data_IF_107942800279
#
_entry.id   IF_107942800279
#
_cell.length_a   1.000
_cell.length_b   1.000
_cell.length_c   1.000
_cell.angle_alpha   90.00
_cell.angle_beta   90.00
_cell.angle_gamma   90.00
#
_symmetry.space_group_name_H-M   'P 1'
#
loop_
_entity.id
_entity.type
_entity.pdbx_description
1 polymer ?
#
# COMPACT_ATOMS: atom_id res chain seq x y z
N UNK A 1 29.09 -2.40 -19.52
CA UNK A 1 27.48 -2.35 -18.66
C UNK A 1 26.68 -1.21 -19.18
N UNK A 2 25.59 -1.61 -19.54
CA UNK A 2 24.62 -0.40 -19.78
C UNK A 2 23.95 0.30 -18.17
N UNK A 3 24.41 1.65 -17.94
CA UNK A 3 23.94 1.81 -16.49
C UNK A 3 22.21 2.89 -16.95
N UNK A 4 21.34 2.72 -16.19
CA UNK A 4 19.86 3.82 -16.21
C UNK A 4 20.52 4.63 -15.35
N UNK A 5 20.44 5.95 -15.28
CA UNK A 5 21.07 7.03 -15.01
C UNK A 5 19.64 7.77 -14.37
N UNK A 6 20.28 7.85 -12.76
CA UNK A 6 19.17 8.19 -11.99
C UNK A 6 18.60 10.02 -12.74
N UNK A 7 17.49 10.00 -12.20
CA UNK A 7 16.80 11.77 -12.35
C UNK A 7 17.19 12.01 -10.79
N UNK A 8 17.64 13.49 -10.35
CA UNK A 8 17.92 14.00 -8.78
C UNK A 8 16.42 14.73 -8.96
N UNK A 9 15.62 15.53 -10.05
CA UNK A 9 15.17 16.10 -9.98
C UNK A 9 13.54 15.31 -8.99
N UNK A 10 12.88 13.63 -10.10
CA UNK A 10 12.59 12.78 -10.03
C UNK A 10 12.78 12.37 -8.39
N UNK A 11 13.84 12.23 -8.01
CA UNK A 11 14.33 11.69 -6.47
C UNK A 11 13.89 13.28 -5.73
N UNK A 12 14.02 14.08 -5.30
CA UNK A 12 13.59 15.63 -4.86
C UNK A 12 12.29 14.96 -4.85
N UNK A 13 11.46 15.21 -5.69
CA UNK A 13 9.80 15.24 -5.65
C UNK A 13 9.65 14.03 -4.95
N UNK A 14 10.10 12.83 -4.72
CA UNK A 14 9.92 11.51 -4.42
C UNK A 14 10.03 11.30 -2.99
N UNK A 15 10.96 11.60 -2.72
CA UNK A 15 11.59 12.64 -1.08
C UNK A 15 10.34 13.33 -0.31
N UNK A 16 9.93 14.00 -1.11
CA UNK A 16 8.91 15.05 -0.38
C UNK A 16 7.82 14.42 -0.67
N UNK A 17 7.28 13.72 -1.52
CA UNK A 17 5.62 12.61 -1.97
C UNK A 17 5.73 11.97 -0.26
N UNK A 18 7.59 11.37 0.20
CA UNK A 18 7.76 10.33 1.08
C UNK A 18 7.40 11.42 2.31
N UNK A 19 8.03 11.90 2.53
CA UNK A 19 7.83 12.95 3.69
C UNK A 19 6.09 13.34 3.89
N UNK A 20 5.55 13.89 2.91
CA UNK A 20 4.26 14.00 2.95
C UNK A 20 3.07 13.12 3.58
N UNK A 21 3.40 12.12 3.08
CA UNK A 21 2.68 10.47 2.71
C UNK A 21 3.36 10.48 4.47
N UNK A 22 4.81 10.06 4.62
CA UNK A 22 4.70 10.14 6.37
C UNK A 22 4.35 11.03 7.38
N UNK A 23 4.25 12.64 6.98
CA UNK A 23 3.19 12.98 8.05
C UNK A 23 1.91 13.11 8.25
N UNK A 24 1.58 12.22 6.53
CA UNK A 24 0.03 11.77 6.92
C UNK A 24 -0.26 11.00 7.43
N UNK A 25 0.38 9.50 7.39
CA UNK A 25 0.56 8.38 8.24
C UNK A 25 0.75 9.37 10.06
N UNK A 26 1.68 10.00 10.35
CA UNK A 26 2.11 10.58 11.64
C UNK A 26 0.57 10.84 12.05
N UNK A 27 -0.20 11.72 11.47
CA UNK A 27 -1.56 12.71 11.37
C UNK A 27 -2.89 11.83 11.65
N UNK A 28 -2.48 10.81 10.71
CA UNK A 28 -3.84 9.77 11.22
C UNK A 28 -3.17 8.84 12.17
N UNK A 29 -2.28 8.81 12.50
CA UNK A 29 -1.96 7.58 14.05
C UNK A 29 -2.46 8.48 15.06
N UNK A 30 -1.93 9.98 14.85
CA UNK A 30 -2.32 11.20 15.96
C UNK A 30 -3.77 10.89 16.16
N UNK A 31 -4.45 11.30 14.75
CA UNK A 31 -5.85 11.21 14.96
C UNK A 31 -6.60 9.99 15.51
N UNK A 32 -6.26 8.77 15.34
CA UNK A 32 -6.69 7.31 15.21
C UNK A 32 -6.62 7.10 17.11
N UNK A 33 -5.16 7.63 18.02
CA UNK A 33 -4.92 7.19 19.27
C UNK A 33 -6.07 8.56 20.01
N UNK A 34 -6.20 9.68 19.40
CA UNK A 34 -7.32 10.62 19.98
C UNK A 34 -8.88 9.76 20.35
N UNK A 35 -9.06 9.60 19.00
CA UNK A 35 -10.27 8.73 18.81
C UNK A 35 -10.55 7.59 19.38
N UNK A 36 -9.54 6.55 19.49
CA UNK A 36 -9.83 5.68 20.54
C UNK A 36 -9.51 5.61 21.91
N UNK A 37 -9.16 6.88 22.41
CA UNK A 37 -9.40 7.46 23.67
C UNK A 37 -10.73 7.90 23.66
N UNK A 38 -11.36 8.07 23.06
CA UNK A 38 -12.94 8.87 22.99
C UNK A 38 -13.98 8.22 23.13
N UNK A 39 -13.73 6.66 22.30
CA UNK A 39 -14.58 5.06 22.03
C UNK A 39 -14.19 4.54 23.73
N UNK A 40 -12.67 4.94 24.21
CA UNK A 40 -12.58 4.06 25.48
C UNK A 40 -13.54 4.88 26.65
N UNK A 41 -13.37 6.33 26.38
CA UNK A 41 -14.46 6.73 27.65
C UNK A 41 -15.61 6.87 27.04
N UNK A 42 -16.39 6.33 26.08
CA UNK A 42 -17.39 6.51 25.82
C UNK A 42 -18.48 4.85 26.08
N UNK A 43 -17.58 3.86 26.05
CA UNK A 43 -17.58 2.61 25.80
C UNK A 43 -17.64 2.19 27.19
N UNK A 44 -16.86 2.92 28.38
CA UNK A 44 -16.77 2.78 29.83
C UNK A 44 -18.53 3.40 30.58
N UNK A 45 -18.68 4.30 29.58
CA UNK A 45 -20.46 4.49 30.15
C UNK A 45 -21.56 4.10 29.58
N UNK A 46 -21.29 3.80 28.21
CA UNK A 46 -22.63 2.96 27.50
C UNK A 46 -23.09 1.39 27.66
N UNK A 47 -23.84 1.74 27.55
CA UNK A 47 -24.48 -0.18 27.46
C UNK A 47 -23.78 -1.04 26.74
N UNK A 48 -24.14 -2.06 26.94
CA UNK A 48 -23.61 -3.33 26.25
C UNK A 48 -23.62 -3.33 24.39
N UNK A 49 -24.79 -2.93 24.03
CA UNK A 49 -25.43 -2.61 22.55
C UNK A 49 -24.73 -1.98 21.98
N UNK A 50 -24.63 -0.45 22.50
CA UNK A 50 -23.66 0.70 21.74
C UNK A 50 -22.46 0.57 21.76
N UNK A 51 -21.68 -0.20 23.19
CA UNK A 51 -20.44 -0.34 23.20
C UNK A 51 -20.02 -1.63 22.20
N UNK A 52 -20.63 -2.52 21.83
CA UNK A 52 -20.34 -3.23 20.29
C UNK A 52 -20.85 -3.05 19.32
N UNK A 53 -21.47 -1.63 18.62
CA UNK A 53 -21.98 -1.08 17.83
C UNK A 53 -20.29 -0.60 17.41
N UNK A 54 -19.69 0.15 18.00
CA UNK A 54 -18.56 1.03 18.23
C UNK A 54 -17.42 0.22 18.23
N UNK A 55 -17.30 -1.24 18.78
CA UNK A 55 -16.20 -1.69 18.42
C UNK A 55 -15.93 -2.56 17.02
N UNK A 56 -17.12 -2.97 16.80
CA UNK A 56 -17.27 -3.42 15.51
C UNK A 56 -16.93 -2.13 14.26
N UNK A 57 -17.21 -1.04 14.33
CA UNK A 57 -16.97 -0.17 13.57
C UNK A 57 -15.29 -0.17 13.38
N UNK A 58 -14.43 -0.12 14.82
CA UNK A 58 -13.25 0.11 15.18
C UNK A 58 -12.64 -0.58 14.35
N UNK A 59 -12.82 -1.83 15.09
CA UNK A 59 -12.49 -3.34 14.55
C UNK A 59 -12.40 -3.25 12.53
N UNK A 60 -13.27 -3.13 11.83
CA UNK A 60 -13.51 -3.26 10.58
C UNK A 60 -13.01 -2.16 10.19
N UNK A 61 -12.60 -0.63 10.34
CA UNK A 61 -12.05 0.22 10.30
C UNK A 61 -10.29 -0.06 10.04
N UNK A 62 -10.23 -0.78 10.95
CA UNK A 62 -8.40 -1.45 11.49
C UNK A 62 -8.16 -1.94 10.18
N UNK A 63 -9.23 -2.98 9.83
CA UNK A 63 -8.83 -4.43 9.10
C UNK A 63 -8.87 -3.71 7.13
N UNK A 64 -9.91 -2.52 7.29
CA UNK A 64 -9.75 -2.22 5.71
C UNK A 64 -9.07 -1.05 5.75
N UNK A 65 -8.35 -0.71 6.66
CA UNK A 65 -7.32 0.14 6.58
C UNK A 65 -5.92 0.05 5.44
N UNK A 66 -5.41 -0.83 5.12
CA UNK A 66 -4.28 -1.18 4.49
C UNK A 66 -4.86 -1.88 3.38
N UNK A 67 -5.97 -1.70 2.65
CA UNK A 67 -6.58 -1.94 1.71
C UNK A 67 -6.11 -1.33 0.38
N UNK A 68 -6.69 -0.15 0.76
CA UNK A 68 -6.07 1.23 -0.30
C UNK A 68 -4.69 0.95 -0.48
N UNK A 69 -3.34 1.10 0.76
CA UNK A 69 -2.35 1.19 0.30
C UNK A 69 -1.79 -0.35 -0.53
N UNK A 70 -2.13 -1.31 -0.10
CA UNK A 70 -1.75 -2.32 -0.78
C UNK A 70 -2.51 -2.58 -2.24
N UNK A 71 -3.58 -2.00 -2.78
CA UNK A 71 -3.77 -2.40 -3.84
C UNK A 71 -3.12 -1.19 -4.89
N UNK A 72 -2.66 -0.23 -4.16
CA UNK A 72 -2.19 0.97 -4.89
C UNK A 72 -0.99 0.40 -5.62
N UNK A 73 -0.02 -0.21 -4.22
CA UNK A 73 1.11 -0.44 -4.65
C UNK A 73 1.12 -1.95 -5.67
N UNK A 74 0.22 -2.59 -5.29
CA UNK A 74 -0.07 -4.36 -6.17
C UNK A 74 -0.39 -3.68 -7.64
N UNK A 75 -0.99 -2.34 -7.95
CA UNK A 75 -1.31 -1.91 -9.00
C UNK A 75 0.01 -1.36 -9.77
N UNK A 76 0.61 -0.54 -9.46
CA UNK A 76 1.94 0.24 -9.06
C UNK A 76 3.22 -1.15 -9.46
N UNK A 77 3.46 -2.05 -8.97
CA UNK A 77 4.41 -3.56 -9.42
C UNK A 77 3.73 -4.04 -10.67
N UNK A 78 2.54 -4.32 -10.69
CA UNK A 78 2.24 -5.03 -11.96
C UNK A 78 2.48 -4.12 -13.41
N UNK A 79 1.85 -2.68 -13.30
CA UNK A 79 2.31 -1.14 -14.24
C UNK A 79 3.72 -1.80 -15.21
N UNK A 80 4.83 -1.69 -13.79
CA UNK A 80 6.05 -1.97 -13.55
C UNK A 80 7.06 -2.97 -14.62
N UNK A 81 5.67 -4.25 -14.15
CA UNK A 81 6.27 -5.82 -14.79
C UNK A 81 6.18 -5.38 -16.02
N UNK A 82 4.89 -5.12 -15.94
CA UNK A 82 4.54 -5.00 -17.76
C UNK A 82 5.55 -4.33 -18.38
N UNK A 83 5.18 -3.18 -17.75
CA UNK A 83 6.29 -1.79 -18.87
C UNK A 83 8.00 -3.01 -19.67
N UNK A 84 8.17 -3.75 -18.12
CA UNK A 84 9.42 -4.52 -18.33
C UNK A 84 9.50 -5.42 -19.54
N UNK A 85 8.65 -5.63 -18.97
CA UNK A 85 8.42 -7.32 -20.09
C UNK A 85 8.06 -7.02 -21.31
N UNK A 86 7.19 -6.03 -21.49
CA UNK A 86 6.94 -5.48 -23.11
C UNK A 86 8.34 -5.42 -23.71
N UNK A 87 8.72 -4.16 -23.22
CA UNK A 87 10.56 -3.86 -23.52
C UNK A 87 12.14 -4.47 -23.85
N UNK A 88 11.26 -5.93 -22.92
CA UNK A 88 12.47 -6.57 -22.26
C UNK A 88 13.56 -6.34 -21.97
N UNK A 89 13.43 -5.14 -20.64
CA UNK A 89 14.30 -4.18 -20.55
C UNK A 89 14.01 -3.52 -19.06
N UNK A 90 14.75 -4.24 -17.97
CA UNK A 90 14.59 -3.26 -16.34
C UNK A 90 15.53 -2.67 -16.40
N UNK A 91 15.37 -1.14 -16.42
CA UNK A 91 13.93 -0.30 -15.40
C UNK A 91 13.85 -0.25 -17.31
N UNK A 92 11.96 0.00 -17.56
CA UNK A 92 11.71 0.26 -18.87
C UNK A 92 12.42 1.83 -19.41
N UNK A 93 12.77 2.25 -20.47
CA UNK A 93 13.08 3.15 -21.20
C UNK A 93 12.58 4.86 -20.44
N UNK A 94 11.33 4.88 -20.39
CA UNK A 94 10.97 6.28 -19.77
C UNK A 94 10.63 5.90 -18.35
N UNK A 95 10.99 5.26 -17.77
CA UNK A 95 10.86 5.37 -16.24
C UNK A 95 11.95 5.76 -15.33
N UNK A 96 11.72 6.56 -14.26
CA UNK A 96 12.30 7.19 -13.69
C UNK A 96 13.01 6.85 -12.31
N UNK A 97 14.62 6.50 -12.22
CA UNK A 97 14.97 5.71 -11.17
C UNK A 97 15.60 6.95 -9.95
N UNK A 98 15.44 6.00 -8.52
CA UNK A 98 16.40 6.83 -7.73
C UNK A 98 17.33 7.27 -7.35
N UNK A 99 18.14 5.77 -8.35
CA UNK A 99 19.73 5.29 -8.02
C UNK A 99 20.38 4.92 -9.21
N UNK A 100 21.54 5.19 -9.52
CA UNK A 100 21.92 4.53 -10.69
C UNK A 100 21.72 3.19 -10.76
N UNK A 101 21.12 2.86 -11.85
CA UNK A 101 20.32 1.12 -11.98
C UNK A 101 21.27 0.26 -13.15
N UNK A 102 21.80 -0.89 -13.16
CA UNK A 102 22.22 -2.02 -14.16
C UNK A 102 21.30 -1.98 -14.64
N UNK A 103 21.28 -2.14 -16.03
CA UNK A 103 19.92 -2.05 -17.25
C UNK A 103 20.20 -3.71 -17.64
N UNK A 104 18.95 -4.45 -16.88
CA UNK A 104 18.91 -6.03 -17.46
C UNK A 104 17.94 -5.86 -19.06
N UNK A 105 18.27 -7.02 -19.44
CA UNK A 105 17.74 -7.47 -20.48
C UNK A 105 17.00 -8.55 -20.92
N UNK A 106 16.72 -9.38 -21.91
CA UNK A 106 15.85 -10.46 -22.18
C UNK A 106 15.53 -11.02 -20.83
N UNK A 107 15.75 -12.73 -20.84
CA UNK A 107 15.76 -13.38 -19.95
C UNK A 107 15.62 -12.69 -18.42
N UNK A 108 16.87 -12.10 -18.17
CA UNK A 108 16.62 -11.36 -16.72
C UNK A 108 15.94 -10.18 -16.98
N UNK A 109 15.43 -9.60 -17.79
CA UNK A 109 14.40 -8.96 -17.41
C UNK A 109 13.02 -9.71 -17.34
N UNK A 110 12.64 -10.59 -18.18
CA UNK A 110 11.53 -11.21 -18.08
C UNK A 110 11.08 -11.90 -16.97
N UNK A 111 12.19 -12.17 -16.41
CA UNK A 111 12.50 -12.78 -14.61
C UNK A 111 12.38 -11.84 -13.71
N UNK A 112 12.72 -10.80 -13.73
CA UNK A 112 12.07 -9.78 -12.98
C UNK A 112 10.68 -9.11 -13.09
N UNK A 113 10.52 -8.98 -14.54
CA UNK A 113 9.06 -8.39 -14.79
C UNK A 113 7.91 -9.51 -14.27
N UNK A 114 8.27 -10.40 -14.23
CA UNK A 114 7.25 -11.74 -13.85
C UNK A 114 7.28 -12.00 -12.28
N UNK A 115 8.28 -11.93 -11.46
CA UNK A 115 8.75 -11.44 -10.20
C UNK A 115 7.67 -10.01 -9.57
N UNK A 116 7.72 -8.97 -10.03
CA UNK A 116 7.43 -7.67 -10.02
C UNK A 116 5.37 -8.07 -9.99
N UNK A 117 4.92 -8.64 -11.33
CA UNK A 117 3.97 -8.66 -11.51
C UNK A 117 3.11 -9.69 -10.27
N UNK A 118 3.82 -10.72 -10.17
CA UNK A 118 3.41 -11.90 -9.19
C UNK A 118 3.56 -11.19 -7.71
N UNK A 119 4.60 -10.51 -7.66
CA UNK A 119 4.53 -9.61 -5.67
C UNK A 119 3.34 -8.32 -5.81
N UNK A 120 2.79 -7.95 -7.09
CA UNK A 120 1.82 -7.22 -7.57
C UNK A 120 0.65 -7.86 -7.62
N UNK A 121 -0.02 -9.07 -7.49
CA UNK A 121 -0.59 -9.64 -7.69
C UNK A 121 -1.28 -10.04 -6.40
N UNK A 122 -0.11 -10.50 -5.51
CA UNK A 122 0.13 -11.20 -4.14
C UNK A 122 -0.35 -9.86 -3.06
N UNK A 123 -0.24 -8.59 -3.42
CA UNK A 123 -0.40 -7.56 -3.23
C UNK A 123 -2.01 -6.95 -2.92
N UNK A 124 -2.32 -7.16 -4.57
CA UNK A 124 -4.05 -6.83 -4.38
C UNK A 124 -4.61 -7.69 -4.16
N UNK A 125 -4.51 -9.09 -3.57
CA UNK A 125 -5.40 -10.35 -2.80
C UNK A 125 -5.11 -10.34 -1.69
N UNK A 126 -3.69 -9.43 -0.99
CA UNK A 126 -4.27 -9.21 0.84
C UNK A 126 -4.64 -7.87 0.87
N UNK A 127 -5.06 -6.85 -0.54
CA UNK A 127 -6.10 -6.19 -0.24
C UNK A 127 -7.36 -6.54 -0.18
N UNK A 128 -7.63 -7.64 -1.38
CA UNK A 128 -9.08 -8.02 -0.97
C UNK A 128 -9.50 -9.17 0.24
N UNK A 129 -8.07 -9.83 0.62
CA UNK A 129 -8.40 -10.48 1.82
C UNK A 129 -8.82 -8.99 3.19
N UNK A 130 -8.09 -8.31 3.08
CA UNK A 130 -8.38 -7.02 4.00
C UNK A 130 -10.10 -6.44 4.34
N UNK A 131 -10.28 -6.40 2.79
CA UNK A 131 -12.01 -6.12 2.60
C UNK A 131 -12.96 -7.30 3.33
N UNK A 132 -12.46 -8.81 2.31
CA UNK A 132 -12.78 -10.14 3.06
C UNK A 132 -13.46 -10.04 4.97
N UNK A 133 -12.08 -9.83 5.40
CA UNK A 133 -12.06 -9.53 6.75
C UNK A 133 -12.59 -8.41 7.52
N UNK A 134 -12.81 -7.34 7.01
CA UNK A 134 -13.53 -6.12 7.58
C UNK A 134 -15.44 -6.18 7.49
N UNK A 135 -15.90 -6.95 6.29
CA UNK A 135 -17.00 -7.78 5.84
C UNK A 135 -17.50 -9.06 7.15
N UNK A 136 -16.68 -9.65 7.12
CA UNK A 136 -16.47 -11.16 8.28
C UNK A 136 -16.88 -10.34 9.53
N UNK A 137 -16.20 -9.15 10.07
CA UNK A 137 -15.67 -8.50 10.85
C UNK A 137 -17.64 -8.16 11.50
N UNK A 138 -18.16 -7.27 10.20
CA UNK A 138 -19.14 -6.54 10.71
C UNK A 138 -19.92 -7.57 10.81
N UNK A 139 -20.53 -8.69 10.19
CA UNK A 139 -21.12 -9.82 10.10
C UNK A 139 -21.56 -10.42 11.28
N UNK A 140 -20.09 -10.57 11.80
CA UNK A 140 -19.92 -11.49 13.21
C UNK A 140 -20.37 -10.97 14.18
N UNK A 141 -20.41 -9.59 14.41
CA UNK A 141 -20.52 -8.75 15.48
C UNK A 141 -21.72 -7.93 15.32
N UNK A 142 -22.26 -8.39 14.42
CA UNK A 142 -23.89 -7.59 14.07
C UNK A 142 -24.94 -8.91 14.96
#
# INVERSE_FOLDING_TARGET
MDIHRADLAYRRRSLWLLLAIAAGCALALWQLHGWLRDVQAHVATADAAEARRWLRRALAGLALAPAAPLWLWGRGLRRLGRAAGEQRRFPPRDWKTYRDVRVLRDAAAAAWAARSERAGRSAQYAAAACVAAALALWAWLG
#
